data_IF_197765038429
#
_entry.id   IF_197765038429
#
_cell.length_a   1.000
_cell.length_b   1.000
_cell.length_c   1.000
_cell.angle_alpha   90.00
_cell.angle_beta   90.00
_cell.angle_gamma   90.00
#
_symmetry.space_group_name_H-M   'P 1'
#
loop_
_entity.id
_entity.type
_entity.pdbx_description
1 polymer ?
#
# COMPACT_ATOMS: atom_id res chain seq x y z
N UNK A 1 -5.45 3.27 -25.56
CA UNK A 1 -4.53 2.77 -25.26
C UNK A 1 -4.23 3.40 -23.73
N UNK A 2 -4.56 2.30 -22.89
CA UNK A 2 -3.93 3.14 -21.21
C UNK A 2 -3.01 3.40 -20.38
N UNK A 3 -2.50 4.67 -21.20
CA UNK A 3 -0.83 5.05 -20.54
C UNK A 3 -0.50 4.48 -19.06
N UNK A 4 0.76 3.72 -18.64
CA UNK A 4 0.83 3.37 -17.75
C UNK A 4 1.82 4.60 -16.91
N UNK A 5 2.20 5.50 -17.59
CA UNK A 5 3.15 6.79 -17.40
C UNK A 5 2.58 7.99 -16.06
N UNK A 6 0.89 7.51 -15.86
CA UNK A 6 0.84 8.26 -14.93
C UNK A 6 -0.53 8.06 -13.67
N UNK A 7 -0.44 6.28 -14.11
CA UNK A 7 -1.45 5.96 -13.14
C UNK A 7 -1.36 5.88 -11.54
N UNK A 8 -2.19 6.20 -11.10
CA UNK A 8 -2.16 6.09 -9.48
C UNK A 8 -1.71 4.82 -8.92
N UNK A 9 -0.99 4.16 -8.29
CA UNK A 9 -1.32 3.22 -7.64
C UNK A 9 -2.25 2.38 -6.77
N UNK A 10 -2.88 3.44 -6.51
CA UNK A 10 -4.27 2.42 -6.10
C UNK A 10 -5.07 1.82 -7.32
N UNK A 11 -4.82 2.83 -8.30
CA UNK A 11 -5.75 1.77 -9.48
C UNK A 11 -5.26 0.81 -9.95
N UNK A 12 -3.57 0.61 -10.15
CA UNK A 12 -2.40 -0.41 -10.56
C UNK A 12 -2.98 -1.65 -9.47
N UNK A 13 -3.38 -1.80 -8.13
CA UNK A 13 -3.85 -2.38 -7.25
C UNK A 13 -4.96 -2.99 -7.39
N UNK A 14 -5.92 -1.81 -7.73
CA UNK A 14 -6.89 -2.47 -8.06
C UNK A 14 -7.06 -3.26 -9.05
N UNK A 15 -6.64 -2.92 -10.67
CA UNK A 15 -6.51 -3.63 -11.47
C UNK A 15 -5.41 -5.12 -11.90
N UNK A 16 -4.52 -5.19 -10.49
CA UNK A 16 -4.07 -6.13 -9.93
C UNK A 16 -4.83 -7.22 -9.25
N UNK A 17 -5.85 -6.91 -8.62
CA UNK A 17 -6.83 -7.58 -7.88
C UNK A 17 -8.10 -8.48 -8.96
N UNK A 18 -8.28 -7.60 -9.54
CA UNK A 18 -9.20 -8.04 -10.65
C UNK A 18 -8.72 -8.84 -11.79
N UNK A 19 -7.23 -8.79 -11.96
CA UNK A 19 -6.42 -9.62 -13.08
C UNK A 19 -6.48 -10.96 -12.33
N UNK A 20 -6.35 -10.74 -11.01
CA UNK A 20 -5.69 -12.18 -10.10
C UNK A 20 -7.09 -12.78 -9.79
N UNK A 21 -8.32 -12.17 -10.00
CA UNK A 21 -10.05 -12.58 -9.16
C UNK A 21 -9.32 -12.48 -7.52
N UNK A 22 -9.42 -11.66 -7.42
CA UNK A 22 -8.94 -11.26 -5.93
C UNK A 22 -9.88 -10.46 -5.45
N UNK A 23 -10.33 -10.62 -4.18
CA UNK A 23 -11.00 -9.30 -3.57
C UNK A 23 -10.82 -7.90 -3.48
N UNK A 24 -11.69 -6.81 -3.78
CA UNK A 24 -10.94 -5.99 -4.19
C UNK A 24 -10.11 -5.50 -2.18
N UNK A 25 -9.22 -4.32 -3.08
CA UNK A 25 -8.25 -3.81 -1.39
C UNK A 25 -9.41 -2.95 -0.99
N UNK A 26 -9.16 -3.04 0.20
CA UNK A 26 -10.42 -2.51 1.22
C UNK A 26 -8.95 -1.05 2.39
N UNK A 27 -8.99 -0.28 2.24
CA UNK A 27 -8.38 0.91 2.39
C UNK A 27 -9.10 1.70 3.74
N UNK A 28 -8.19 1.19 5.24
CA UNK A 28 -8.65 2.12 6.00
C UNK A 28 -7.98 2.71 6.44
N UNK A 29 -8.63 3.95 7.44
CA UNK A 29 -7.64 4.89 7.95
C UNK A 29 -7.27 4.32 9.09
N UNK A 30 -5.88 4.64 9.54
CA UNK A 30 -5.37 4.05 10.90
C UNK A 30 -5.06 5.46 11.45
N UNK A 31 -4.83 5.92 11.26
CA UNK A 31 -4.23 6.88 12.01
C UNK A 31 -4.06 8.27 11.38
N UNK A 32 -4.52 9.22 12.03
CA UNK A 32 -4.58 10.67 11.44
C UNK A 32 -4.24 11.84 12.36
N UNK A 33 -3.47 11.71 13.37
CA UNK A 33 -2.53 12.49 14.32
C UNK A 33 -1.90 13.25 13.82
N UNK A 34 -1.59 14.25 14.42
CA UNK A 34 -0.33 15.66 14.24
C UNK A 34 -0.95 17.22 14.24
N UNK A 35 -0.39 17.59 14.45
CA UNK A 35 -0.31 19.21 14.83
C UNK A 35 -1.05 19.62 13.21
N UNK A 36 -1.28 20.85 13.20
CA UNK A 36 -2.47 21.36 12.06
C UNK A 36 -1.34 21.47 11.23
N UNK A 37 0.08 22.36 11.30
CA UNK A 37 0.94 22.11 10.49
C UNK A 37 2.18 20.97 10.40
N UNK A 38 1.69 20.05 10.65
CA UNK A 38 1.91 18.58 10.44
C UNK A 38 0.99 17.36 10.46
N UNK A 39 -0.43 17.47 10.26
CA UNK A 39 -1.59 15.94 10.15
C UNK A 39 -0.27 15.53 8.92
N UNK A 40 -0.69 13.77 9.81
CA UNK A 40 -0.11 13.11 8.74
C UNK A 40 -0.94 11.91 9.23
N UNK A 41 -1.62 11.20 7.81
CA UNK A 41 -2.26 10.29 7.25
C UNK A 41 -1.47 8.84 7.13
N UNK A 42 -2.20 7.84 7.87
CA UNK A 42 -1.60 6.54 7.51
C UNK A 42 -3.08 5.78 7.52
N UNK A 43 -2.87 5.28 6.18
CA UNK A 43 -3.81 4.10 5.24
C UNK A 43 -3.59 2.89 5.41
N UNK A 44 -4.22 1.97 6.04
CA UNK A 44 -3.95 0.48 5.83
C UNK A 44 -4.75 -0.14 4.44
N UNK A 45 -3.63 -1.39 3.87
CA UNK A 45 -4.60 -1.53 2.64
C UNK A 45 -4.97 -3.17 2.98
N UNK A 46 -5.82 -3.78 2.76
CA UNK A 46 -6.17 -5.56 3.07
C UNK A 46 -6.21 -6.29 1.29
N UNK A 47 -5.96 -6.77 1.21
CA UNK A 47 -5.75 -7.81 -0.11
C UNK A 47 -5.83 -9.27 -0.12
N UNK A 48 -7.18 -9.77 -0.09
CA UNK A 48 -6.73 -11.29 -0.15
C UNK A 48 -6.41 -11.80 1.44
N UNK A 49 -6.72 -11.39 2.42
CA UNK A 49 -6.23 -11.45 3.85
C UNK A 49 -4.81 -10.85 4.01
N UNK A 50 -4.02 -10.35 3.22
CA UNK A 50 -2.68 -9.88 3.09
C UNK A 50 -3.33 -8.61 3.41
N UNK A 51 -2.78 -7.85 4.76
CA UNK A 51 -3.10 -7.04 5.55
C UNK A 51 -1.52 -5.86 5.10
N UNK A 52 -1.76 -5.03 4.26
CA UNK A 52 -0.30 -4.22 3.86
C UNK A 52 -0.33 -2.60 4.28
N UNK A 53 0.34 -2.26 5.08
CA UNK A 53 0.55 -1.09 5.96
C UNK A 53 1.82 -0.17 5.29
N UNK A 54 2.01 0.75 5.34
CA UNK A 54 2.98 1.42 5.38
C UNK A 54 3.69 1.78 6.50
N UNK A 55 5.00 1.81 6.43
CA UNK A 55 5.58 2.27 8.08
C UNK A 55 5.66 3.61 8.06
N UNK A 56 6.09 4.28 7.30
CA UNK A 56 5.75 6.28 7.50
C UNK A 56 3.90 6.82 7.36
N UNK A 57 3.72 7.14 8.21
CA UNK A 57 2.40 8.10 7.97
C UNK A 57 2.72 9.02 6.88
N UNK A 58 1.83 9.44 5.84
CA UNK A 58 2.26 10.94 4.66
C UNK A 58 1.08 12.20 5.10
N UNK A 59 1.85 13.09 5.11
CA UNK A 59 1.42 14.93 5.20
C UNK A 59 -0.13 14.58 4.33
N UNK A 60 0.12 14.07 3.06
CA UNK A 60 -1.26 14.31 2.46
C UNK A 60 -2.24 12.65 2.12
N UNK A 61 -3.32 13.17 2.17
CA UNK A 61 -4.58 11.75 2.13
C UNK A 61 -4.21 11.36 1.17
N UNK A 62 -4.12 11.74 -0.17
CA UNK A 62 -3.89 11.54 -1.64
C UNK A 62 -2.23 10.16 -1.33
N UNK A 63 -1.41 10.76 -0.84
CA UNK A 63 -0.10 10.20 -0.88
C UNK A 63 -0.15 8.89 0.15
N UNK A 64 -0.44 9.34 1.40
CA UNK A 64 -1.00 7.87 2.71
C UNK A 64 -1.80 6.53 1.83
N UNK A 65 -2.51 7.11 1.21
CA UNK A 65 -3.23 6.09 0.49
C UNK A 65 -3.14 5.41 -0.72
N UNK A 66 -1.80 6.17 -1.73
CA UNK A 66 -0.92 5.86 -2.55
C UNK A 66 0.25 4.70 -2.00
N UNK A 67 1.04 5.16 -0.62
CA UNK A 67 1.43 4.51 -0.21
C UNK A 67 1.23 2.90 0.38
N UNK A 68 0.33 3.13 0.78
CA UNK A 68 -0.38 2.00 0.95
C UNK A 68 -1.02 0.91 0.17
N UNK A 69 -1.34 1.58 -1.20
CA UNK A 69 -1.39 0.53 -1.90
C UNK A 69 -0.07 0.25 -2.86
N UNK A 70 0.99 0.92 -3.24
CA UNK A 70 2.42 0.52 -3.56
C UNK A 70 2.43 -0.16 -2.44
N UNK A 71 3.08 -0.35 -0.89
CA UNK A 71 2.84 -1.64 -0.02
C UNK A 71 2.40 -2.92 -0.26
N UNK A 72 0.88 -2.94 -0.53
CA UNK A 72 0.09 -3.86 -1.45
C UNK A 72 0.62 -4.50 -2.60
N UNK A 73 0.90 -3.36 -3.46
CA UNK A 73 1.47 -4.01 -4.23
C UNK A 73 2.78 -4.98 -4.33
N UNK A 74 3.51 -4.66 -3.50
CA UNK A 74 5.04 -4.93 -3.02
C UNK A 74 4.71 -6.10 -2.54
N UNK A 75 3.22 -6.25 -1.84
CA UNK A 75 3.66 -7.61 -0.69
C UNK A 75 3.31 -8.84 -1.89
N UNK A 76 2.24 -8.16 -2.98
CA UNK A 76 1.94 -9.02 -3.57
C UNK A 76 2.59 -9.45 -5.00
N UNK A 77 3.98 -8.67 -4.99
CA UNK A 77 5.00 -9.23 -6.13
C UNK A 77 4.69 -8.30 -7.49
N UNK A 78 3.97 -7.61 -7.34
CA UNK A 78 3.68 -6.69 -8.45
C UNK A 78 4.04 -5.76 -8.88
N UNK A 79 4.95 -5.09 -7.99
CA UNK A 79 5.92 -4.13 -8.03
C UNK A 79 7.24 -4.14 -7.56
N UNK A 80 8.39 -3.82 -8.29
CA UNK A 80 9.78 -4.20 -7.79
C UNK A 80 9.52 -3.12 -6.22
N UNK A 81 10.46 -3.41 -4.93
CA UNK A 81 11.31 -2.84 -3.87
C UNK A 81 12.27 -1.60 -3.81
N UNK A 82 12.01 -1.35 -5.53
CA UNK A 82 12.81 -0.02 -5.31
C UNK A 82 11.78 1.46 -5.91
N UNK A 83 12.06 2.29 -4.95
CA UNK A 83 12.05 3.86 -5.36
C UNK A 83 10.75 4.06 -3.76
N UNK A 84 10.85 4.24 -2.99
CA UNK A 84 10.71 5.19 -1.91
C UNK A 84 11.24 5.05 -0.46
N UNK A 85 12.56 5.44 -0.60
CA UNK A 85 13.26 5.83 0.73
C UNK A 85 12.99 4.93 2.11
N UNK A 86 14.07 4.49 2.24
CA UNK A 86 14.61 4.16 3.64
C UNK A 86 13.92 3.11 4.77
N UNK A 87 14.29 2.48 5.20
CA UNK A 87 15.00 1.72 6.65
C UNK A 87 13.80 0.44 6.75
N UNK A 88 14.01 -0.75 6.75
CA UNK A 88 14.04 -1.63 7.83
C UNK A 88 12.47 -2.51 8.15
N UNK A 89 12.10 -3.47 8.18
CA UNK A 89 11.49 -4.64 8.44
C UNK A 89 10.43 -5.27 7.88
N UNK A 90 10.69 -5.86 6.71
CA UNK A 90 9.96 -6.67 6.37
C UNK A 90 8.62 -7.24 6.99
N UNK A 91 7.25 -7.73 6.82
CA UNK A 91 6.60 -8.56 7.43
C UNK A 91 7.84 -9.97 7.33
N UNK A 92 7.43 -10.49 8.13
CA UNK A 92 7.75 -11.98 8.79
C UNK A 92 6.65 -12.62 8.22
N UNK A 93 6.38 -12.91 7.15
CA UNK A 93 5.84 -14.12 6.99
C UNK A 93 6.26 -14.59 7.55
N UNK A 94 6.19 -15.38 8.42
CA UNK A 94 6.99 -17.12 9.12
C UNK A 94 6.07 -17.84 8.75
N UNK A 95 6.09 -18.05 7.31
CA UNK A 95 5.87 -19.38 7.01
C UNK A 95 6.16 -20.73 7.71
N UNK A 96 5.56 -20.90 8.35
CA UNK A 96 5.45 -22.60 8.68
C UNK A 96 5.57 -23.35 7.83
N UNK A 97 6.70 -23.94 8.05
CA UNK A 97 6.49 -25.55 7.15
C UNK A 97 7.43 -26.29 8.12
N UNK A 98 6.98 -27.21 8.71
CA UNK A 98 7.41 -28.34 9.16
C UNK A 98 8.84 -28.73 10.31
#
# INVERSE_FOLDING_TARGET
MKDLSGKHPISALMELCNKKKWSPPEFELVDDTGPEHRKRFLFRVTVNGVLCQPSQPSVNKKLAKAHAAAAALQALGALPKESMTSTTNFCSASSSTL
#
